data_IF_515532804503
#
_entry.id   IF_515532804503
#
_cell.length_a   1.000
_cell.length_b   1.000
_cell.length_c   1.000
_cell.angle_alpha   90.00
_cell.angle_beta   90.00
_cell.angle_gamma   90.00
#
_symmetry.space_group_name_H-M   'P 1'
#
loop_
_entity.id
_entity.type
_entity.pdbx_description
1 polymer ?
#
# COMPACT_ATOMS: atom_id res chain seq x y z
N UNK A 1 55.04 -12.20 59.92
CA UNK A 1 54.00 -12.56 59.67
C UNK A 1 52.97 -12.11 58.21
N UNK A 2 52.29 -13.16 57.90
CA UNK A 2 51.39 -12.83 56.85
C UNK A 2 50.61 -12.32 57.23
N UNK A 3 49.57 -11.34 56.99
CA UNK A 3 48.30 -10.66 56.61
C UNK A 3 47.65 -10.79 55.64
N UNK A 4 46.56 -11.92 55.88
CA UNK A 4 45.63 -12.35 55.19
C UNK A 4 44.49 -10.91 54.79
N UNK A 5 44.00 -10.91 53.53
CA UNK A 5 43.04 -10.27 53.37
C UNK A 5 41.94 -10.74 52.94
N UNK A 6 40.83 -10.94 53.45
CA UNK A 6 39.06 -11.15 53.40
C UNK A 6 38.76 -10.68 52.13
N UNK A 7 38.24 -11.45 50.70
CA UNK A 7 37.97 -11.09 49.95
C UNK A 7 35.78 -10.65 50.53
N UNK A 8 35.62 -9.72 50.54
CA UNK A 8 34.11 -9.88 50.40
C UNK A 8 33.24 -10.05 49.47
N UNK A 9 31.97 -11.24 49.18
CA UNK A 9 31.16 -11.61 48.21
C UNK A 9 30.74 -10.62 47.76
N UNK A 10 30.56 -10.54 46.55
CA UNK A 10 29.98 -9.14 45.57
C UNK A 10 28.68 -9.80 44.93
N UNK A 11 27.04 -8.79 45.47
CA UNK A 11 26.36 -9.34 45.35
C UNK A 11 25.48 -9.57 43.65
N UNK A 12 25.45 -10.78 43.70
CA UNK A 12 25.11 -11.02 42.04
C UNK A 12 23.94 -10.13 41.74
N UNK A 13 24.15 -9.40 40.63
CA UNK A 13 23.22 -8.65 39.81
C UNK A 13 21.85 -9.67 39.58
N UNK A 14 20.52 -10.06 39.78
CA UNK A 14 19.63 -10.79 39.40
C UNK A 14 19.71 -10.19 37.56
N UNK A 15 19.99 -10.93 36.82
CA UNK A 15 19.26 -11.03 35.59
C UNK A 15 18.10 -10.65 35.45
N UNK A 16 17.74 -9.38 34.60
CA UNK A 16 16.26 -9.26 34.27
C UNK A 16 15.92 -10.56 33.44
N UNK A 17 14.72 -10.64 33.45
CA UNK A 17 14.19 -12.16 32.59
C UNK A 17 14.04 -11.53 31.23
N UNK A 18 14.69 -12.44 30.50
CA UNK A 18 14.91 -12.20 28.60
C UNK A 18 13.60 -12.03 28.17
N UNK A 19 13.08 -11.10 27.60
CA UNK A 19 12.15 -11.14 26.61
C UNK A 19 11.48 -12.24 26.11
N UNK A 20 10.77 -12.85 26.12
CA UNK A 20 10.07 -13.79 25.47
C UNK A 20 9.60 -14.00 24.27
N UNK A 21 9.58 -12.59 23.48
CA UNK A 21 8.98 -12.80 22.42
C UNK A 21 9.93 -12.55 21.25
N UNK A 22 9.39 -12.71 20.09
CA UNK A 22 10.53 -12.54 18.69
C UNK A 22 10.55 -10.65 18.91
N UNK A 23 11.58 -10.05 18.58
CA UNK A 23 11.85 -8.78 18.41
C UNK A 23 11.03 -7.91 17.59
N UNK A 24 10.94 -6.74 17.99
CA UNK A 24 9.80 -5.82 16.74
C UNK A 24 10.82 -6.07 15.59
N UNK A 25 9.76 -5.27 14.61
CA UNK A 25 10.24 -5.34 13.52
C UNK A 25 10.78 -3.42 13.50
N UNK A 26 11.71 -2.93 11.81
CA UNK A 26 11.98 -1.81 11.72
C UNK A 26 10.47 -0.70 11.99
N UNK A 27 9.49 -0.94 11.41
CA UNK A 27 8.18 -0.69 11.29
C UNK A 27 7.66 -0.78 12.98
N UNK A 28 7.44 -1.76 13.55
CA UNK A 28 7.28 -1.58 14.91
C UNK A 28 8.13 -0.80 15.64
N UNK A 29 9.12 -0.58 15.54
CA UNK A 29 10.15 0.22 17.08
C UNK A 29 9.98 1.66 16.64
N UNK A 30 9.32 1.94 15.75
CA UNK A 30 9.02 3.36 15.29
C UNK A 30 7.81 3.42 16.05
N UNK A 31 6.98 2.94 16.47
CA UNK A 31 5.82 3.33 17.57
C UNK A 31 6.04 4.05 18.87
N UNK A 32 7.31 3.44 19.42
CA UNK A 32 7.71 3.99 20.30
C UNK A 32 8.50 5.79 20.16
N UNK A 33 7.81 6.29 19.19
CA UNK A 33 8.53 7.84 18.73
C UNK A 33 7.34 8.51 19.65
N UNK A 34 7.25 9.87 19.60
CA UNK A 34 6.33 10.62 19.85
C UNK A 34 5.35 10.97 18.97
N UNK A 35 5.60 11.24 17.59
CA UNK A 35 4.55 11.37 17.27
C UNK A 35 3.87 9.98 16.27
N UNK A 36 4.16 8.62 16.28
CA UNK A 36 3.22 7.99 16.41
C UNK A 36 2.18 7.80 17.38
N UNK A 37 2.76 7.96 18.38
CA UNK A 37 1.89 8.29 19.72
C UNK A 37 1.06 9.04 20.01
N UNK A 38 1.38 10.30 19.09
CA UNK A 38 0.14 11.41 19.39
C UNK A 38 -0.61 11.76 18.36
N UNK A 39 -0.40 10.74 17.16
CA UNK A 39 -1.55 10.75 16.21
C UNK A 39 -2.41 9.66 16.46
N UNK A 40 -2.41 8.51 17.36
CA UNK A 40 -2.82 7.62 18.09
C UNK A 40 -3.65 7.74 18.68
N UNK A 41 -3.48 9.02 19.85
CA UNK A 41 -3.58 9.53 20.62
C UNK A 41 -5.66 10.70 20.53
N UNK A 42 -4.94 11.69 19.15
CA UNK A 42 -5.38 12.74 19.06
C UNK A 42 -6.50 11.98 17.61
N UNK A 43 -6.61 10.46 17.19
CA UNK A 43 -7.32 9.64 16.25
C UNK A 43 -8.35 9.06 16.81
N UNK A 44 -7.76 8.53 18.99
CA UNK A 44 -8.77 7.94 19.50
C UNK A 44 -8.47 6.50 18.85
N UNK A 45 -7.37 6.03 18.42
CA UNK A 45 -6.94 4.75 18.24
C UNK A 45 -5.84 4.10 19.06
N UNK A 46 -5.43 4.75 20.24
CA UNK A 46 -4.49 4.82 21.28
C UNK A 46 -4.94 3.13 21.97
N UNK A 47 -6.51 3.28 22.11
CA UNK A 47 -6.68 2.20 22.81
C UNK A 47 -6.72 0.72 21.90
N UNK A 48 -6.92 0.81 20.28
CA UNK A 48 -6.72 -0.53 20.10
C UNK A 48 -5.44 -1.58 20.35
N UNK A 49 -4.68 -1.47 20.24
CA UNK A 49 -3.62 -2.28 20.57
C UNK A 49 -3.83 -2.92 21.95
N UNK A 50 -3.86 -2.09 22.59
CA UNK A 50 -4.32 -2.45 24.40
C UNK A 50 -5.28 -3.16 24.57
N UNK A 51 -6.37 -2.89 23.74
CA UNK A 51 -7.66 -3.61 23.87
C UNK A 51 -7.65 -4.94 23.03
N UNK A 52 -6.56 -5.64 21.91
CA UNK A 52 -5.97 -6.42 21.47
C UNK A 52 -5.41 -7.49 22.17
N UNK A 53 -4.72 -6.67 22.73
CA UNK A 53 -3.72 -7.25 23.72
C UNK A 53 -4.56 -8.23 24.91
N UNK A 54 -5.65 -7.48 25.28
CA UNK A 54 -6.34 -7.51 25.83
C UNK A 54 -6.98 -9.36 25.88
N UNK A 55 -7.45 -8.81 24.86
CA UNK A 55 -8.31 -9.81 24.32
C UNK A 55 -7.73 -10.92 23.54
N UNK A 56 -6.12 -11.07 23.51
CA UNK A 56 -5.54 -11.99 23.14
C UNK A 56 -4.84 -12.94 24.96
N UNK A 57 -5.10 -12.04 25.73
CA UNK A 57 -4.50 -12.91 27.05
C UNK A 57 -5.26 -14.06 26.92
N UNK A 58 -7.07 -13.77 26.83
CA UNK A 58 -8.13 -14.77 26.94
C UNK A 58 -8.23 -15.81 25.66
N UNK A 59 -7.26 -15.95 24.81
CA UNK A 59 -7.43 -17.03 24.13
C UNK A 59 -6.96 -18.50 24.62
N UNK A 60 -7.39 -19.71 24.27
CA UNK A 60 -7.18 -20.54 24.60
C UNK A 60 -7.08 -21.76 23.75
N UNK A 61 -7.19 -21.27 22.60
CA UNK A 61 -6.83 -22.15 21.49
C UNK A 61 -6.33 -21.45 19.96
N UNK A 62 -5.61 -22.12 19.01
CA UNK A 62 -5.03 -21.34 17.94
C UNK A 62 -6.12 -20.81 17.22
N UNK A 63 -7.19 -21.63 17.38
CA UNK A 63 -8.84 -21.32 16.59
C UNK A 63 -9.28 -20.53 17.08
N UNK A 64 -9.13 -19.91 18.36
CA UNK A 64 -10.05 -19.01 19.10
C UNK A 64 -9.02 -17.20 18.49
N UNK A 65 -7.71 -18.00 18.75
CA UNK A 65 -7.30 -16.89 17.89
C UNK A 65 -7.07 -16.36 16.50
N UNK A 66 -7.37 -17.46 15.67
CA UNK A 66 -7.59 -17.25 14.65
C UNK A 66 -8.95 -16.41 13.82
N UNK A 67 -10.00 -16.62 14.98
CA UNK A 67 -11.20 -15.88 15.28
C UNK A 67 -10.99 -14.54 15.50
N UNK A 68 -10.29 -14.41 16.55
CA UNK A 68 -10.10 -13.07 17.22
C UNK A 68 -9.38 -12.40 16.43
N UNK A 69 -8.31 -12.40 15.58
CA UNK A 69 -7.43 -11.75 14.98
C UNK A 69 -8.01 -11.46 13.65
N UNK A 70 -8.66 -12.41 13.08
CA UNK A 70 -9.95 -11.76 11.74
C UNK A 70 -10.71 -10.72 12.09
N UNK A 71 -11.43 -10.81 13.52
CA UNK A 71 -12.76 -10.25 13.44
C UNK A 71 -11.82 -8.31 14.02
N UNK A 72 -10.72 -9.02 14.62
CA UNK A 72 -10.12 -7.46 14.91
C UNK A 72 -9.31 -6.83 14.24
N UNK A 73 -8.61 -7.49 12.82
CA UNK A 73 -8.06 -7.17 11.81
C UNK A 73 -9.10 -6.35 10.99
N UNK A 74 -10.62 -7.07 11.02
CA UNK A 74 -11.54 -6.16 9.72
C UNK A 74 -12.19 -5.47 10.64
N UNK A 75 -12.28 -5.59 11.72
CA UNK A 75 -12.74 -4.01 12.78
C UNK A 75 -11.78 -3.03 12.54
N UNK A 76 -11.01 -2.99 12.64
CA UNK A 76 -9.50 -2.04 12.35
C UNK A 76 -9.99 -1.35 11.00
N UNK A 77 -10.04 -1.76 9.63
CA UNK A 77 -9.99 -1.42 8.77
C UNK A 77 -11.60 -0.35 8.92
N UNK A 78 -12.89 -1.50 9.24
CA UNK A 78 -14.34 -0.82 9.22
C UNK A 78 -13.85 0.48 10.13
N UNK A 79 -13.71 0.70 11.03
CA UNK A 79 -13.37 1.50 11.83
C UNK A 79 -12.22 2.85 11.86
N UNK A 80 -11.20 2.84 10.58
CA UNK A 80 -10.71 3.63 10.06
C UNK A 80 -11.54 4.24 8.42
N UNK A 81 -12.06 3.38 7.75
CA UNK A 81 -13.03 3.54 6.49
C UNK A 81 -14.55 4.62 7.32
N UNK A 82 -15.12 3.82 8.24
CA UNK A 82 -16.17 4.68 9.05
C UNK A 82 -15.60 6.34 9.61
N UNK A 83 -14.63 6.54 9.82
CA UNK A 83 -13.68 7.88 10.56
C UNK A 83 -13.60 7.94 9.18
N UNK A 84 -12.80 8.22 8.33
CA UNK A 84 -12.14 8.84 7.13
C UNK A 84 -13.56 9.42 6.20
N UNK A 85 -14.76 8.60 6.46
CA UNK A 85 -16.06 8.90 5.49
C UNK A 85 -17.28 9.93 6.95
N UNK A 86 -17.06 10.24 7.67
CA UNK A 86 -17.43 10.83 8.81
C UNK A 86 -18.39 10.15 9.91
N UNK A 87 -18.35 8.79 9.74
CA UNK A 87 -19.00 8.07 10.85
C UNK A 87 -18.64 7.48 11.75
N UNK A 88 -19.26 7.19 12.85
CA UNK A 88 -18.83 6.83 14.21
C UNK A 88 -18.41 7.80 15.04
N UNK A 89 -17.93 7.75 16.05
CA UNK A 89 -17.49 8.82 17.17
C UNK A 89 -16.16 9.91 16.38
N UNK A 90 -16.25 11.07 16.68
CA UNK A 90 -15.07 11.45 16.60
C UNK A 90 -13.39 11.12 16.67
N UNK A 91 -13.88 10.50 17.98
CA UNK A 91 -12.34 9.52 18.75
C UNK A 91 -11.24 10.56 19.18
N UNK A 92 -11.40 11.76 18.46
CA UNK A 92 -10.45 12.71 19.20
C UNK A 92 -10.52 14.22 17.94
N UNK A 93 -9.29 14.69 17.97
CA UNK A 93 -9.02 16.37 17.24
C UNK A 93 -8.75 15.73 15.97
N UNK A 94 -7.71 15.27 15.73
CA UNK A 94 -7.32 14.75 14.41
C UNK A 94 -8.41 14.90 13.10
N UNK A 95 -7.74 15.20 12.01
CA UNK A 95 -8.74 15.26 10.64
C UNK A 95 -9.46 13.95 10.74
N UNK A 96 -10.38 13.43 10.23
CA UNK A 96 -11.35 12.23 9.89
C UNK A 96 -10.79 11.39 8.93
N UNK A 97 -10.27 12.16 7.72
CA UNK A 97 -9.59 11.41 6.71
C UNK A 97 -7.76 11.39 6.48
N UNK A 98 -7.43 11.12 7.89
CA UNK A 98 -6.14 10.63 8.14
C UNK A 98 -5.94 9.14 8.23
N UNK A 99 -4.66 8.77 6.98
CA UNK A 99 -4.66 7.24 7.18
C UNK A 99 -3.49 7.17 8.21
N UNK A 100 -2.79 7.71 8.67
CA UNK A 100 -1.98 7.40 9.47
C UNK A 100 -2.51 6.71 11.11
N UNK A 101 -3.60 6.82 11.34
CA UNK A 101 -4.21 6.33 12.61
C UNK A 101 -4.21 4.54 12.78
N UNK A 102 -4.65 4.34 11.15
CA UNK A 102 -5.10 3.07 10.37
C UNK A 102 -3.31 2.29 11.03
N UNK A 103 -2.19 3.12 10.16
CA UNK A 103 -0.73 2.16 10.12
C UNK A 103 -0.36 2.15 11.08
N UNK A 104 -0.39 2.84 12.28
CA UNK A 104 -0.32 3.14 13.14
C UNK A 104 -0.85 1.84 14.46
N UNK A 105 -1.52 1.90 14.47
CA UNK A 105 -3.18 1.02 15.30
C UNK A 105 -2.47 -0.25 14.52
N UNK A 106 -2.72 -0.59 13.59
CA UNK A 106 -2.21 -2.09 12.51
C UNK A 106 -0.90 -2.55 13.34
N UNK A 107 -0.05 -1.12 13.36
CA UNK A 107 1.32 -1.88 13.91
C UNK A 107 1.33 -2.35 15.23
N UNK A 108 0.49 -1.62 15.90
CA UNK A 108 0.63 -1.85 17.38
C UNK A 108 -0.45 -3.44 17.45
N UNK A 109 -1.19 -3.61 16.81
CA UNK A 109 -1.61 -5.17 16.90
C UNK A 109 -1.04 -6.19 16.82
N UNK A 110 -0.06 -6.13 15.32
CA UNK A 110 0.96 -6.72 14.84
C UNK A 110 1.93 -6.95 16.00
N UNK A 111 2.72 -5.77 16.36
CA UNK A 111 3.50 -5.81 17.71
C UNK A 111 3.42 -6.84 18.75
N UNK A 112 1.92 -6.89 19.13
CA UNK A 112 1.70 -7.50 20.52
C UNK A 112 1.58 -8.89 20.03
N UNK A 113 0.61 -9.00 18.93
CA UNK A 113 0.54 -10.58 18.35
C UNK A 113 1.97 -11.33 17.98
N UNK A 114 3.28 -10.54 17.49
CA UNK A 114 4.49 -11.05 17.32
C UNK A 114 4.80 -11.26 18.66
N UNK A 115 4.82 -10.61 19.73
CA UNK A 115 4.97 -10.72 21.44
C UNK A 115 4.27 -11.93 22.65
N UNK A 116 2.90 -12.18 21.51
CA UNK A 116 1.95 -12.58 22.99
C UNK A 116 2.90 -14.18 22.77
N UNK A 117 2.88 -14.76 23.75
CA UNK A 117 3.32 -16.24 24.15
C UNK A 117 1.68 -16.44 25.09
N UNK A 118 1.27 -17.49 24.09
CA UNK A 118 -0.06 -18.05 24.84
C UNK A 118 0.16 -19.52 25.73
N UNK A 119 -0.80 -19.78 26.11
CA UNK A 119 -0.72 -20.74 27.33
C UNK A 119 -0.96 -22.41 26.13
N UNK A 120 -1.09 -22.52 25.29
CA UNK A 120 -0.97 -23.40 24.32
C UNK A 120 0.17 -23.55 23.12
N UNK A 121 0.78 -24.42 22.50
CA UNK A 121 1.97 -24.44 21.14
C UNK A 121 1.42 -23.60 20.25
N UNK A 122 2.30 -22.32 20.28
CA UNK A 122 1.76 -21.54 19.20
C UNK A 122 3.18 -22.20 18.20
N UNK A 123 3.40 -22.68 17.29
CA UNK A 123 4.75 -22.10 16.13
C UNK A 123 4.56 -21.36 15.48
N UNK A 124 6.14 -21.48 15.02
CA UNK A 124 6.36 -19.98 14.34
C UNK A 124 5.59 -19.73 13.06
N UNK A 125 5.61 -20.95 12.49
CA UNK A 125 4.46 -20.84 11.50
C UNK A 125 3.21 -20.41 11.31
N UNK A 126 2.16 -21.16 12.58
CA UNK A 126 1.41 -20.41 12.92
C UNK A 126 1.28 -19.23 12.94
N UNK A 127 2.27 -18.70 14.38
CA UNK A 127 2.16 -17.14 14.59
C UNK A 127 2.22 -16.39 13.28
N UNK A 128 2.74 -16.68 11.89
CA UNK A 128 2.85 -16.31 10.59
C UNK A 128 1.59 -16.08 10.25
N UNK A 129 1.12 -16.89 10.61
CA UNK A 129 -0.41 -17.15 9.46
C UNK A 129 -1.18 -16.07 10.17
N UNK A 130 -1.11 -16.55 11.87
CA UNK A 130 -2.08 -14.98 12.50
C UNK A 130 -1.70 -13.98 12.26
N UNK A 131 -0.40 -13.65 12.02
CA UNK A 131 0.21 -12.07 11.05
C UNK A 131 -0.35 -11.39 10.07
N UNK A 132 -0.25 -12.61 8.95
CA UNK A 132 -0.18 -12.36 7.59
C UNK A 132 -2.47 -12.09 7.62
N UNK A 133 -2.95 -13.10 8.87
CA UNK A 133 -4.37 -12.45 8.81
C UNK A 133 -4.56 -11.55 9.16
N UNK A 134 -3.88 -11.21 10.41
CA UNK A 134 -4.05 -9.63 10.66
C UNK A 134 -4.24 -8.29 9.59
N UNK A 135 -2.67 -8.56 9.22
CA UNK A 135 -2.45 -7.49 7.91
C UNK A 135 -3.32 -7.76 7.06
N UNK A 136 -3.65 -8.81 6.61
CA UNK A 136 -5.20 -8.88 5.14
C UNK A 136 -6.03 -8.42 5.65
N UNK A 137 -6.53 -8.52 7.10
CA UNK A 137 -7.86 -8.04 7.07
C UNK A 137 -7.91 -6.40 7.90
N UNK A 138 -6.53 -5.98 8.48
CA UNK A 138 -6.79 -4.68 8.87
C UNK A 138 -5.99 -3.83 7.51
N UNK A 139 -6.18 -4.36 6.53
CA UNK A 139 -5.66 -3.80 4.99
C UNK A 139 -7.19 -3.41 4.36
N UNK A 140 -7.79 -4.35 4.40
CA UNK A 140 -8.98 -4.37 3.68
C UNK A 140 -9.03 -5.56 2.25
N UNK A 141 -8.16 -6.34 2.40
CA UNK A 141 -7.81 -6.97 1.35
C UNK A 141 -8.31 -7.97 1.15
N UNK A 142 -9.39 -8.11 2.48
CA UNK A 142 -10.65 -9.41 2.39
C UNK A 142 -11.75 -8.97 2.62
N UNK A 143 -12.18 -7.66 2.07
CA UNK A 143 -12.85 -6.96 2.33
C UNK A 143 -13.74 -6.99 0.98
N UNK A 144 -13.05 -6.60 0.44
CA UNK A 144 -13.45 -6.39 -1.41
C UNK A 144 -14.74 -7.44 -1.22
N UNK A 145 -15.66 -6.65 -1.62
CA UNK A 145 -17.45 -6.96 -2.22
C UNK A 145 -18.53 -5.88 -2.81
N UNK A 146 -18.62 -6.72 -4.15
CA UNK A 146 -18.95 -5.49 -4.27
C UNK A 146 -21.20 -6.29 -4.71
N UNK A 147 -21.32 -7.40 -4.17
CA UNK A 147 -22.85 -7.91 -3.97
C UNK A 147 -23.50 -8.13 -5.05
N UNK A 148 -24.47 -9.02 -4.90
CA UNK A 148 -25.10 -9.57 -6.10
C UNK A 148 -26.03 -8.56 -7.23
N UNK A 149 -26.11 -7.61 -7.12
CA UNK A 149 -26.58 -6.18 -7.73
C UNK A 149 -26.00 -6.19 -9.24
N UNK A 150 -26.98 -6.34 -9.90
CA UNK A 150 -26.51 -5.55 -11.69
C UNK A 150 -26.74 -4.00 -11.92
N UNK A 151 -26.30 -3.58 -12.83
CA UNK A 151 -26.96 -2.07 -13.27
C UNK A 151 -26.25 -1.31 -12.82
N UNK A 152 -25.01 -1.22 -12.09
CA UNK A 152 -23.75 -0.44 -12.06
C UNK A 152 -22.37 -0.93 -11.90
N UNK A 153 -21.21 0.07 -12.04
CA UNK A 153 -20.42 -0.31 -12.32
C UNK A 153 -19.15 -0.54 -11.00
N UNK A 154 -18.64 -1.58 -10.93
CA UNK A 154 -17.49 -2.01 -10.06
C UNK A 154 -15.88 -1.57 -10.52
N UNK A 155 -15.74 -1.09 -8.93
CA UNK A 155 -14.45 -0.44 -9.59
C UNK A 155 -13.56 -0.69 -8.13
N UNK A 156 -12.46 -1.13 -8.92
CA UNK A 156 -11.24 -1.36 -7.57
C UNK A 156 -10.04 -0.33 -7.89
N UNK A 157 -9.80 0.04 -6.30
CA UNK A 157 -9.08 1.23 -6.38
C UNK A 157 -8.22 0.81 -4.68
N UNK A 158 -6.53 0.98 -5.23
CA UNK A 158 -5.61 0.44 -4.26
C UNK A 158 -5.11 1.79 -3.88
N UNK A 159 -4.81 1.48 -2.79
CA UNK A 159 -3.17 2.55 -2.02
C UNK A 159 -1.66 2.10 -1.19
N UNK A 160 -1.40 2.86 -0.31
CA UNK A 160 -0.15 2.23 0.03
C UNK A 160 -0.59 2.90 1.32
N UNK A 161 0.70 2.02 2.52
CA UNK A 161 0.63 2.69 3.77
C UNK A 161 1.29 4.09 3.85
N UNK A 162 1.91 4.81 4.66
CA UNK A 162 2.81 5.79 4.96
C UNK A 162 4.27 4.85 4.78
N UNK A 163 4.93 5.81 3.74
CA UNK A 163 6.65 5.51 3.88
C UNK A 163 7.50 6.76 4.17
N UNK A 164 8.87 6.55 3.88
CA UNK A 164 9.97 7.41 4.25
C UNK A 164 9.90 8.04 5.84
N UNK A 165 9.82 7.32 6.70
CA UNK A 165 9.05 7.49 8.12
C UNK A 165 10.15 7.99 9.40
N UNK A 166 11.43 7.52 8.59
CA UNK A 166 13.21 7.73 8.78
C UNK A 166 13.29 9.41 8.07
N UNK A 167 12.68 9.71 7.32
CA UNK A 167 13.06 11.38 6.86
C UNK A 167 11.88 12.24 7.84
N UNK A 168 10.55 11.60 7.66
CA UNK A 168 9.37 12.25 8.66
C UNK A 168 8.33 11.69 8.89
N UNK A 169 8.89 11.59 10.36
CA UNK A 169 7.59 10.36 10.79
C UNK A 169 6.06 11.06 11.04
N UNK A 170 5.73 12.38 10.70
CA UNK A 170 4.88 12.77 9.99
C UNK A 170 3.80 12.38 9.20
N UNK A 171 4.65 12.01 8.10
CA UNK A 171 4.30 11.46 6.49
C UNK A 171 2.82 10.91 6.67
N UNK A 172 1.65 11.49 5.86
CA UNK A 172 0.79 10.46 5.62
C UNK A 172 1.28 10.27 3.84
N UNK A 173 0.13 9.22 3.47
CA UNK A 173 -0.15 8.75 1.98
C UNK A 173 -1.23 9.35 1.52
N UNK A 174 -1.50 9.96 0.31
CA UNK A 174 -2.73 10.53 -0.05
C UNK A 174 -3.29 9.74 -0.67
N UNK A 175 -2.92 8.33 -0.97
CA UNK A 175 -3.25 7.23 -1.70
C UNK A 175 -3.65 6.52 -0.83
N UNK A 176 -3.52 6.27 0.07
CA UNK A 176 -3.87 5.74 1.35
C UNK A 176 -5.38 6.54 1.99
N UNK A 177 -4.84 7.75 2.20
CA UNK A 177 -5.93 8.60 2.53
C UNK A 177 -7.26 8.33 1.42
N UNK A 178 -7.50 7.88 0.41
CA UNK A 178 -7.79 7.88 -0.77
C UNK A 178 -8.68 6.51 -0.49
N UNK A 179 -7.63 5.58 0.02
CA UNK A 179 -8.80 4.56 -0.51
C UNK A 179 -9.45 4.60 0.89
N UNK A 180 -9.35 4.76 1.81
CA UNK A 180 -10.44 5.13 3.08
C UNK A 180 -11.32 5.79 3.12
N UNK A 181 -11.29 6.89 1.99
CA UNK A 181 -12.39 7.73 1.49
C UNK A 181 -13.05 7.48 0.54
N UNK A 182 -12.86 6.72 -0.10
CA UNK A 182 -13.73 5.43 -1.45
C UNK A 182 -14.36 4.35 -0.66
N UNK A 183 -13.59 3.71 -0.06
CA UNK A 183 -14.16 1.86 0.51
C UNK A 183 -15.47 2.54 0.51
N UNK A 184 -16.36 1.35 -0.27
CA UNK A 184 -17.73 0.90 -0.21
C UNK A 184 -18.50 1.95 -0.39
N UNK A 185 -17.88 3.13 -1.07
CA UNK A 185 -19.11 4.91 -1.83
C UNK A 185 -19.36 4.56 -3.29
N UNK A 186 -20.19 5.19 -2.98
CA UNK A 186 -21.15 5.42 -4.74
C UNK A 186 -20.99 6.88 -4.99
N UNK A 187 -20.06 6.27 -6.41
CA UNK A 187 -20.70 7.46 -7.22
C UNK A 187 -21.28 7.72 -8.58
N UNK A 188 -21.93 8.52 -8.61
CA UNK A 188 -22.38 8.83 -10.21
C UNK A 188 -21.35 9.04 -11.38
N UNK A 189 -21.60 8.46 -12.74
CA UNK A 189 -20.65 8.79 -13.80
C UNK A 189 -21.50 8.62 -14.62
N UNK A 190 -21.23 9.24 -16.37
CA UNK A 190 -21.85 8.72 -17.03
C UNK A 190 -22.18 8.16 -17.82
N UNK A 191 -21.81 6.42 -17.42
CA UNK A 191 -22.07 5.56 -17.81
C UNK A 191 -23.61 4.44 -16.34
N UNK A 192 -23.80 5.70 -15.35
CA UNK A 192 -24.45 5.23 -14.76
C UNK A 192 -23.54 5.34 -13.00
N UNK A 193 -24.39 4.55 -11.65
CA UNK A 193 -24.05 4.32 -10.82
C UNK A 193 -22.56 3.61 -10.86
N UNK A 194 -21.30 4.17 -10.55
CA UNK A 194 -20.57 3.08 -9.77
C UNK A 194 -20.07 2.60 -8.09
N UNK A 195 -20.02 1.21 -7.64
CA UNK A 195 -19.24 1.52 -6.24
C UNK A 195 -17.84 0.67 -6.30
N UNK A 196 -17.37 1.97 -5.76
CA UNK A 196 -16.10 1.39 -5.73
C UNK A 196 -15.80 1.05 -4.21
N UNK A 197 -14.41 -0.31 -4.39
CA UNK A 197 -14.16 -0.79 -3.43
C UNK A 197 -12.83 -1.11 -3.87
N UNK A 198 -11.79 -0.83 -2.27
CA UNK A 198 -10.61 -0.65 -1.59
C UNK A 198 -9.70 -1.67 -1.47
N UNK A 199 -8.81 -1.43 -1.51
CA UNK A 199 -7.50 -1.79 -0.48
C UNK A 199 -5.92 -1.35 -0.35
N UNK A 200 -5.48 -1.69 0.69
CA UNK A 200 -4.04 -1.20 1.41
C UNK A 200 -3.62 -2.20 1.01
N UNK A 201 -1.88 -1.60 0.72
CA UNK A 201 -0.75 -2.52 0.65
C UNK A 201 -0.04 -2.23 1.08
N UNK A 202 1.06 -2.74 1.91
CA UNK A 202 2.49 -2.27 2.37
C UNK A 202 3.44 -1.53 1.78
N UNK A 203 4.10 -0.88 2.02
CA UNK A 203 5.49 -0.51 1.73
C UNK A 203 6.35 -1.64 2.11
N UNK A 204 6.35 -2.46 1.70
CA UNK A 204 7.52 -3.92 1.59
C UNK A 204 8.29 -4.62 0.59
N UNK A 205 9.28 -4.37 0.37
CA UNK A 205 9.78 -5.70 -0.88
C UNK A 205 9.26 -7.14 -0.31
N UNK A 206 9.73 -7.44 0.70
CA UNK A 206 9.02 -9.05 0.95
C UNK A 206 7.86 -9.32 0.90
N UNK A 207 6.80 -8.61 1.38
CA UNK A 207 5.24 -8.97 1.18
C UNK A 207 4.66 -8.86 -0.23
N UNK A 208 5.45 -7.41 -1.82
CA UNK A 208 5.54 -8.12 -2.83
C UNK A 208 6.08 -9.36 -3.69
N UNK A 209 7.11 -10.26 -3.28
CA UNK A 209 8.04 -10.90 -3.25
C UNK A 209 7.00 -12.31 -3.07
N UNK A 210 6.76 -12.48 -2.44
CA UNK A 210 5.81 -12.99 -1.64
C UNK A 210 4.66 -13.20 -2.13
N UNK A 211 4.43 -12.19 -3.48
CA UNK A 211 2.86 -12.28 -3.80
C UNK A 211 1.51 -11.67 -3.69
N UNK A 212 1.96 -10.92 -2.42
CA UNK A 212 0.79 -9.56 -2.08
C UNK A 212 -0.49 -9.22 -3.00
N UNK A 213 -0.04 -8.47 -4.31
CA UNK A 213 -0.05 -8.06 -4.93
C UNK A 213 -1.13 -9.15 -5.86
N UNK A 214 -0.91 -10.06 -6.38
CA UNK A 214 -1.57 -11.54 -6.80
C UNK A 214 -2.17 -11.96 -6.05
N UNK A 215 -2.40 -12.24 -4.87
CA UNK A 215 -2.88 -12.75 -4.33
C UNK A 215 -4.18 -12.24 -4.09
N UNK A 216 -4.41 -10.81 -3.28
CA UNK A 216 -5.08 -10.27 -3.34
C UNK A 216 -5.71 -9.44 -4.47
N UNK A 217 -5.94 -9.50 -5.45
CA UNK A 217 -6.16 -8.88 -6.63
C UNK A 217 -6.90 -9.74 -7.71
N UNK A 218 -5.73 -11.24 -7.69
CA UNK A 218 -6.54 -11.99 -8.70
C UNK A 218 -7.90 -12.81 -8.61
N UNK A 219 -8.76 -12.84 -6.62
CA UNK A 219 -9.76 -13.52 -7.42
C UNK A 219 -10.81 -12.15 -7.32
N UNK A 220 -10.57 -10.62 -7.43
CA UNK A 220 -11.25 -9.22 -7.55
C UNK A 220 -11.25 -8.97 -8.61
N UNK A 221 -10.34 -9.07 -9.73
CA UNK A 221 -9.72 -8.48 -11.16
C UNK A 221 -11.27 -8.75 -11.99
N UNK A 222 -11.24 -10.45 -11.80
CA UNK A 222 -12.93 -10.91 -13.16
C UNK A 222 -13.76 -10.49 -12.64
N UNK A 223 -14.01 -9.52 -11.87
CA UNK A 223 -15.24 -9.16 -11.50
C UNK A 223 -15.84 -7.71 -11.56
N UNK A 224 -14.80 -6.59 -11.90
CA UNK A 224 -14.66 -5.39 -12.02
C UNK A 224 -15.10 -5.05 -13.32
N UNK A 225 -15.21 -3.82 -13.43
CA UNK A 225 -15.33 -3.18 -14.31
C UNK A 225 -14.62 -2.05 -15.21
N UNK A 226 -13.66 -1.42 -13.75
CA UNK A 226 -12.28 -0.96 -13.74
C UNK A 226 -11.48 -0.71 -12.68
N UNK A 227 -10.29 -1.15 -12.73
CA UNK A 227 -9.04 -1.14 -11.74
C UNK A 227 -8.27 0.30 -11.47
N UNK A 228 -8.01 0.78 -10.56
CA UNK A 228 -6.79 2.18 -10.53
C UNK A 228 -6.27 1.55 -9.56
N UNK A 229 -4.76 1.22 -9.76
CA UNK A 229 -3.61 1.40 -8.68
C UNK A 229 -3.39 3.06 -8.39
N UNK A 230 -3.08 3.22 -6.94
CA UNK A 230 -2.48 4.69 -6.82
C UNK A 230 -1.97 5.03 -5.78
N UNK A 231 -0.77 5.56 -6.02
CA UNK A 231 0.43 6.11 -5.18
C UNK A 231 0.27 7.40 -4.95
N UNK A 232 1.46 7.91 -4.25
CA UNK A 232 2.01 9.27 -4.19
C UNK A 232 3.22 9.13 -4.90
N UNK A 233 3.27 10.52 -5.89
CA UNK A 233 4.20 10.74 -6.85
C UNK A 233 4.90 11.75 -6.45
N UNK A 234 4.94 13.02 -6.91
CA UNK A 234 5.65 14.08 -7.21
C UNK A 234 5.08 15.24 -6.62
N UNK A 235 5.38 16.48 -6.27
CA UNK A 235 4.60 17.65 -6.12
C UNK A 235 3.69 18.44 -7.22
N UNK A 236 2.69 19.01 -6.84
CA UNK A 236 1.64 19.73 -7.50
C UNK A 236 1.15 19.41 -9.08
N UNK A 237 1.28 17.98 -9.07
CA UNK A 237 0.53 17.59 -10.31
C UNK A 237 -0.13 15.97 -9.68
N UNK A 238 -0.73 15.07 -11.14
CA UNK A 238 -0.99 14.08 -11.19
C UNK A 238 0.02 13.79 -12.18
N UNK A 239 0.33 12.16 -12.65
CA UNK A 239 0.04 11.62 -13.58
C UNK A 239 -0.38 10.06 -13.80
N UNK A 240 -1.45 9.99 -15.00
CA UNK A 240 -1.64 8.72 -15.55
C UNK A 240 -0.28 7.95 -15.68
N UNK A 241 -0.02 7.39 -15.59
CA UNK A 241 1.27 6.19 -16.51
C UNK A 241 1.11 5.51 -17.27
N UNK A 242 1.49 5.64 -17.95
CA UNK A 242 1.38 4.82 -19.00
C UNK A 242 2.08 3.67 -19.10
N UNK A 243 3.58 3.42 -18.70
CA UNK A 243 4.19 2.06 -18.78
C UNK A 243 4.39 1.70 -17.16
N UNK A 244 4.99 1.00 -16.69
CA UNK A 244 5.21 0.58 -15.83
C UNK A 244 6.09 -0.78 -16.29
N UNK A 245 7.65 -0.50 -15.57
CA UNK A 245 8.45 -1.50 -16.10
C UNK A 245 9.17 -2.58 -15.11
N UNK A 246 9.45 -3.69 -15.25
CA UNK A 246 9.67 -4.53 -14.57
C UNK A 246 11.47 -4.38 -13.37
N UNK A 247 11.37 -3.28 -12.73
CA UNK A 247 12.59 -2.93 -12.10
C UNK A 247 12.49 -2.64 -10.69
N UNK A 248 13.21 -3.47 -9.92
CA UNK A 248 13.76 -2.50 -8.63
C UNK A 248 14.79 -1.76 -8.60
N UNK A 249 14.99 -0.49 -8.03
CA UNK A 249 15.57 0.68 -8.35
C UNK A 249 16.61 0.58 -6.59
N UNK A 250 16.33 0.07 -6.11
CA UNK A 250 16.85 -0.08 -4.51
C UNK A 250 17.02 1.23 -3.77
N UNK A 251 15.53 1.79 -3.64
CA UNK A 251 15.29 2.61 -2.12
C UNK A 251 14.91 1.88 -1.20
N UNK A 252 15.32 2.10 -0.17
CA UNK A 252 14.93 0.98 1.21
C UNK A 252 13.18 1.23 1.24
N UNK A 253 12.56 -0.05 1.77
CA UNK A 253 11.09 0.25 2.10
C UNK A 253 11.19 0.41 3.73
N UNK A 254 9.92 0.20 3.71
CA UNK A 254 9.75 0.70 5.76
C UNK A 254 10.14 -0.58 6.74
N UNK A 255 11.06 -1.46 6.25
CA UNK A 255 11.90 -2.29 7.20
C UNK A 255 13.37 -2.06 6.55
N UNK A 256 13.70 -0.96 5.95
CA UNK A 256 14.89 -0.60 5.54
C UNK A 256 15.59 -1.63 5.05
N UNK A 257 14.67 -2.64 4.02
CA UNK A 257 15.05 -3.30 2.83
C UNK A 257 14.98 -2.62 2.06
N UNK A 258 16.67 -2.62 1.17
CA UNK A 258 16.80 -2.00 -0.29
C UNK A 258 16.85 -3.85 -1.14
N UNK A 259 16.67 -3.45 -2.54
CA UNK A 259 16.49 -4.49 -3.42
C UNK A 259 16.83 -3.95 -5.00
N UNK A 260 17.78 -4.52 -5.32
CA UNK A 260 17.94 -3.97 -6.49
C UNK A 260 18.12 -4.95 -7.68
N UNK A 261 17.38 -5.52 -8.74
CA UNK A 261 16.83 -6.65 -9.01
C UNK A 261 15.58 -6.55 -10.35
N UNK A 262 15.20 -7.61 -10.95
CA UNK A 262 14.06 -8.00 -11.60
C UNK A 262 12.81 -7.68 -10.84
N UNK A 263 12.12 -7.26 -11.32
CA UNK A 263 10.62 -7.42 -10.21
C UNK A 263 10.27 -9.07 -10.55
N UNK A 264 10.25 -9.83 -9.06
CA UNK A 264 10.02 -11.14 -9.05
C UNK A 264 8.36 -11.50 -9.42
N UNK A 265 8.02 -12.54 -10.54
CA UNK A 265 7.19 -12.98 -10.44
C UNK A 265 7.13 -14.11 -10.94
N UNK A 266 5.65 -14.89 -10.80
CA UNK A 266 5.95 -16.16 -10.54
C UNK A 266 5.35 -17.24 -11.45
N UNK A 267 6.09 -16.34 -12.86
CA UNK A 267 6.17 -17.24 -14.37
C UNK A 267 7.54 -16.24 -14.81
N UNK A 268 8.59 -16.43 -14.47
CA UNK A 268 9.89 -15.50 -15.59
C UNK A 268 9.94 -15.67 -16.90
N UNK A 269 9.88 -16.92 -17.06
CA UNK A 269 10.22 -17.44 -18.10
C UNK A 269 9.11 -16.29 -19.32
N UNK A 270 7.88 -15.88 -19.34
CA UNK A 270 6.99 -15.19 -19.98
C UNK A 270 7.13 -13.60 -19.69
N UNK A 271 7.94 -13.38 -18.85
CA UNK A 271 7.56 -12.37 -17.85
C UNK A 271 8.07 -10.68 -18.59
N UNK A 272 7.06 -9.94 -19.30
CA UNK A 272 7.56 -8.95 -20.14
C UNK A 272 7.88 -7.72 -19.33
N UNK A 273 8.89 -6.70 -19.93
CA UNK A 273 10.35 -6.07 -19.51
C UNK A 273 9.12 -4.97 -19.23
N UNK A 274 7.83 -4.24 -19.68
CA UNK A 274 7.04 -3.29 -19.79
C UNK A 274 5.21 -3.98 -19.20
N UNK A 275 4.60 -3.29 -19.08
CA UNK A 275 3.52 -3.38 -19.06
C UNK A 275 2.71 -1.90 -19.64
N UNK A 276 1.66 -2.17 -20.06
CA UNK A 276 0.84 -0.53 -20.18
C UNK A 276 -0.44 -0.17 -19.75
N UNK A 277 -1.04 0.74 -19.63
CA UNK A 277 -2.02 1.09 -18.97
C UNK A 277 -2.99 0.99 -20.31
N UNK A 278 -4.34 0.79 -19.91
CA UNK A 278 -5.73 0.56 -20.51
C UNK A 278 -6.70 1.80 -19.70
N UNK A 279 -6.49 2.63 -19.28
CA UNK A 279 -7.10 3.71 -18.55
C UNK A 279 -7.95 4.45 -19.56
N UNK A 280 -8.47 4.78 -19.49
CA UNK A 280 -8.89 6.05 -21.08
C UNK A 280 -7.99 7.61 -20.39
N UNK A 281 -6.89 7.60 -20.75
CA UNK A 281 -5.80 8.40 -20.25
C UNK A 281 -6.15 9.86 -21.29
N UNK A 282 -6.59 9.77 -22.24
CA UNK A 282 -7.18 10.93 -22.83
C UNK A 282 -7.90 11.64 -22.43
N UNK A 283 -8.95 10.82 -22.41
CA UNK A 283 -10.46 11.55 -21.01
C UNK A 283 -10.28 11.90 -20.11
N UNK A 284 -9.22 11.09 -18.88
CA UNK A 284 -9.26 11.88 -18.10
C UNK A 284 -8.14 12.73 -18.03
N UNK A 285 -7.02 13.42 -19.06
CA UNK A 285 -6.53 14.51 -18.70
C UNK A 285 -7.06 15.10 -19.30
N UNK A 286 -8.24 14.96 -20.59
CA UNK A 286 -9.25 16.44 -21.16
C UNK A 286 -9.95 16.72 -20.04
N UNK A 287 -10.41 15.79 -18.85
CA UNK A 287 -11.11 16.48 -17.79
C UNK A 287 -10.81 17.41 -16.97
N UNK A 288 -11.23 17.84 -16.48
CA UNK A 288 -10.87 18.79 -15.58
C UNK A 288 -11.45 18.61 -14.12
N UNK A 289 -10.48 17.30 -13.69
CA UNK A 289 -10.85 16.61 -12.55
C UNK A 289 -10.94 17.89 -11.31
N UNK A 290 -9.92 18.28 -11.02
CA UNK A 290 -9.75 18.96 -10.03
C UNK A 290 -8.56 20.24 -10.03
N UNK A 291 -8.05 20.79 -9.01
CA UNK A 291 -6.71 22.01 -8.91
C UNK A 291 -5.54 21.48 -9.86
N UNK A 292 -4.94 20.15 -9.71
CA UNK A 292 -3.97 19.60 -10.08
C UNK A 292 -4.09 19.08 -11.28
N UNK A 293 -3.45 20.09 -12.08
CA UNK A 293 -2.73 19.31 -13.86
C UNK A 293 -2.58 17.88 -14.26
N UNK A 294 -3.72 17.60 -14.53
CA UNK A 294 -3.34 15.76 -15.03
C UNK A 294 -2.49 15.38 -15.83
N UNK A 295 -1.46 15.19 -15.90
CA UNK A 295 -0.28 14.32 -16.97
C UNK A 295 -0.57 12.90 -17.63
N UNK A 296 -0.43 12.74 -18.84
CA UNK A 296 0.17 11.49 -19.98
C UNK A 296 0.87 11.25 -19.59
N UNK A 297 2.07 10.38 -18.47
CA UNK A 297 3.02 10.32 -18.29
C UNK A 297 3.95 9.04 -18.91
N UNK A 298 4.40 9.60 -19.76
CA UNK A 298 5.02 8.54 -20.67
C UNK A 298 6.40 8.02 -20.57
N UNK A 299 7.19 8.66 -19.86
CA UNK A 299 8.95 8.78 -19.50
C UNK A 299 9.01 7.83 -19.31
N UNK A 300 10.36 6.71 -19.32
CA UNK A 300 10.32 6.02 -19.11
C UNK A 300 12.03 5.99 -18.85
N UNK A 301 12.49 5.24 -18.08
CA UNK A 301 14.38 4.97 -18.27
C UNK A 301 14.26 3.48 -18.58
N UNK A 302 15.47 2.78 -19.29
CA UNK A 302 15.16 1.91 -20.51
C UNK A 302 16.63 1.52 -20.64
N UNK A 303 17.09 0.30 -20.65
CA UNK A 303 18.73 -0.47 -21.48
C UNK A 303 18.01 -0.70 -22.42
N UNK A 304 18.06 0.23 -24.02
CA UNK A 304 18.01 0.21 -25.34
C UNK A 304 18.46 -1.04 -25.82
N UNK A 305 17.47 -2.15 -26.41
CA UNK A 305 18.29 -3.59 -27.50
C UNK A 305 19.48 -2.82 -28.01
N UNK A 306 20.60 -3.80 -26.99
CA UNK A 306 21.93 -3.79 -27.78
C UNK A 306 22.55 -2.52 -26.67
N UNK A 307 22.57 -1.97 -26.34
CA UNK A 307 22.76 -1.02 -25.64
C UNK A 307 23.49 -1.56 -24.13
N UNK A 308 24.56 -1.07 -23.44
CA UNK A 308 25.16 -1.05 -21.94
C UNK A 308 24.70 -0.29 -21.40
N UNK A 309 24.18 0.79 -21.12
CA UNK A 309 23.54 1.33 -20.09
C UNK A 309 22.19 2.07 -19.79
N UNK A 310 21.54 2.63 -18.89
CA UNK A 310 20.45 3.14 -18.63
C UNK A 310 20.43 4.74 -19.63
N UNK A 311 18.94 4.97 -20.81
CA UNK A 311 18.73 6.32 -20.62
C UNK A 311 17.04 6.26 -20.55
N UNK A 312 17.02 8.10 -20.56
CA UNK A 312 15.89 8.28 -20.58
C UNK A 312 14.75 8.26 -21.50
N UNK A 313 13.62 8.24 -21.77
CA UNK A 313 12.56 8.05 -23.10
C UNK A 313 11.42 8.81 -22.71
N UNK A 314 11.27 10.01 -23.22
CA UNK A 314 10.22 10.81 -23.13
C UNK A 314 8.83 10.45 -23.74
N UNK A 315 8.81 9.77 -24.63
CA UNK A 315 7.83 8.68 -25.43
C UNK A 315 7.13 7.10 -25.10
N UNK A 316 8.18 6.86 -23.68
CA UNK A 316 8.15 5.24 -23.45
C UNK A 316 9.33 3.98 -23.90
N UNK A 317 9.01 3.23 -24.04
CA UNK A 317 10.12 2.28 -24.29
C UNK A 317 10.11 1.60 -25.52
N UNK A 318 11.46 1.22 -26.26
CA UNK A 318 11.92 0.74 -27.39
C UNK A 318 11.61 -0.63 -27.26
N UNK A 319 11.35 -1.23 -28.84
CA UNK A 319 10.96 -2.56 -29.12
C UNK A 319 12.40 -3.30 -28.40
N UNK A 320 12.50 -4.15 -27.73
CA UNK A 320 13.58 -5.41 -26.77
C UNK A 320 14.53 -4.33 -26.04
N UNK A 321 13.70 -3.57 -25.31
CA UNK A 321 14.52 -2.67 -24.41
C UNK A 321 14.55 -3.38 -23.04
N UNK A 322 14.99 -3.23 -22.26
CA UNK A 322 15.34 -3.94 -20.68
C UNK A 322 14.85 -2.63 -19.82
N UNK A 323 14.08 -3.04 -18.78
CA UNK A 323 13.64 -2.03 -17.71
C UNK A 323 14.57 -1.42 -16.64
N UNK A 324 14.10 -0.29 -16.40
CA UNK A 324 15.12 0.28 -15.07
C UNK A 324 14.28 1.42 -14.56
N UNK A 325 13.24 1.86 -15.07
CA UNK A 325 12.00 2.61 -14.04
C UNK A 325 10.95 2.71 -15.17
N UNK A 326 9.90 2.59 -14.73
CA UNK A 326 8.71 3.22 -15.04
C UNK A 326 8.21 4.49 -15.28
N UNK A 327 7.10 4.82 -15.71
CA UNK A 327 6.80 6.65 -15.33
C UNK A 327 6.68 6.81 -13.75
N UNK A 328 6.31 5.63 -13.59
CA UNK A 328 6.48 5.85 -11.76
C UNK A 328 7.49 5.62 -10.81
N UNK A 329 8.37 5.52 -11.87
CA UNK A 329 9.67 5.02 -11.32
C UNK A 329 10.11 3.89 -11.13
N UNK A 330 10.90 3.84 -10.27
CA UNK A 330 11.36 1.51 -9.58
C UNK A 330 11.30 1.50 -8.74
N UNK A 331 10.37 1.86 -7.99
CA UNK A 331 9.95 1.64 -6.36
C UNK A 331 8.77 1.02 -6.44
N UNK A 332 8.12 0.37 -5.37
CA UNK A 332 6.75 -0.02 -4.65
C UNK A 332 5.15 0.48 -5.78
N UNK A 333 5.51 1.86 -6.06
CA UNK A 333 4.73 2.10 -7.28
C UNK A 333 4.74 1.81 -8.65
N UNK A 334 6.07 1.83 -9.07
CA UNK A 334 6.31 0.90 -10.35
C UNK A 334 5.83 -0.41 -10.30
N UNK A 335 6.18 -1.07 -8.90
CA UNK A 335 5.85 -2.50 -9.08
C UNK A 335 4.36 -2.98 -9.08
N UNK A 336 3.68 -2.01 -7.85
CA UNK A 336 2.45 -2.46 -7.98
C UNK A 336 1.46 -2.28 -9.44
N UNK A 337 1.53 -1.62 -10.14
CA UNK A 337 1.14 -0.60 -11.53
C UNK A 337 1.74 -1.88 -12.58
N UNK A 338 2.69 -2.63 -12.31
CA UNK A 338 3.52 -3.57 -13.51
C UNK A 338 3.15 -5.13 -13.09
N UNK A 339 2.70 -4.88 -11.25
CA UNK A 339 1.61 -6.43 -11.14
C UNK A 339 0.53 -6.64 -11.19
N UNK A 340 -0.31 -5.48 -10.76
CA UNK A 340 -1.81 -4.83 -11.45
C UNK A 340 -1.95 -5.71 -12.83
N UNK A 341 -1.52 -4.63 -13.63
CA UNK A 341 -1.87 -5.22 -15.01
C UNK A 341 -0.84 -6.13 -15.66
N UNK A 342 0.01 -6.92 -15.30
CA UNK A 342 -0.10 -8.12 -15.85
C UNK A 342 -0.78 -9.13 -15.94
N UNK A 343 -0.68 -8.86 -14.03
CA UNK A 343 -2.02 -10.21 -13.78
C UNK A 343 -3.57 -10.16 -14.55
N UNK A 344 -3.79 -8.52 -14.93
CA UNK A 344 -5.04 -8.39 -15.98
C UNK A 344 -5.00 -8.61 -16.96
N UNK A 345 -3.20 -8.48 -17.58
CA UNK A 345 -3.07 -9.53 -18.82
C UNK A 345 -3.38 -11.09 -18.66
N UNK A 346 -2.18 -11.47 -18.17
CA UNK A 346 -2.17 -12.78 -18.04
C UNK A 346 -3.44 -13.62 -17.44
N UNK A 347 -4.64 -13.08 -16.94
CA UNK A 347 -5.81 -13.37 -16.88
C UNK A 347 -6.99 -13.32 -18.13
N UNK A 348 -6.17 -12.72 -18.62
CA UNK A 348 -7.07 -12.41 -20.56
C UNK A 348 -7.72 -11.28 -20.00
N UNK A 349 -8.04 -10.37 -19.10
CA UNK A 349 -9.21 -9.51 -18.91
C UNK A 349 -9.24 -8.48 -20.26
N UNK A 350 -9.79 -7.59 -20.33
CA UNK A 350 -10.04 -6.61 -21.34
C UNK A 350 -10.94 -5.44 -20.47
N UNK A 351 -11.13 -5.19 -19.15
CA UNK A 351 -10.99 -4.40 -17.84
C UNK A 351 -9.98 -3.43 -18.25
N UNK A 352 -10.47 -1.76 -18.52
CA UNK A 352 -9.97 -1.10 -18.17
C UNK A 352 -8.76 -0.90 -16.56
N UNK A 353 -7.28 -0.88 -16.88
CA UNK A 353 -6.63 -0.79 -15.58
C UNK A 353 -5.12 0.35 -15.80
N UNK A 354 -4.61 0.62 -15.04
CA UNK A 354 -3.50 1.12 -14.76
C UNK A 354 -2.97 1.91 -13.38
N UNK A 355 -2.22 3.03 -13.41
CA UNK A 355 -1.56 3.46 -12.43
C UNK A 355 -1.57 5.28 -12.50
N UNK A 356 -2.05 5.34 -11.41
CA UNK A 356 -2.26 6.94 -10.83
C UNK A 356 -1.47 7.66 -9.89
N UNK A 357 -0.66 8.12 -10.51
CA UNK A 357 0.37 9.02 -9.18
C UNK A 357 -0.56 10.58 -8.98
N UNK A 358 -0.54 10.35 -7.62
CA UNK A 358 -0.92 11.63 -6.54
C UNK A 358 0.21 12.89 -6.36
N UNK A 359 -0.16 14.21 -6.37
CA UNK A 359 0.88 15.21 -5.23
C UNK A 359 1.38 14.25 -4.55
N UNK A 360 2.46 15.16 -3.82
CA UNK A 360 2.82 14.77 -2.67
C UNK A 360 1.87 15.31 -1.44
N UNK A 361 1.60 14.92 -0.22
CA UNK A 361 0.73 16.01 0.54
C UNK A 361 2.02 16.98 1.60
N UNK A 362 1.56 18.25 1.44
CA UNK A 362 2.30 19.12 2.00
C UNK A 362 1.75 20.21 3.03
N UNK A 363 2.81 20.48 4.28
CA UNK A 363 2.42 20.97 5.50
C UNK A 363 2.68 22.47 4.64
N UNK A 364 2.08 23.68 5.95
CA UNK A 364 2.28 24.58 5.77
C UNK A 364 3.63 25.31 5.54
N UNK A 365 3.69 26.30 5.25
CA UNK A 365 5.63 26.88 5.00
C UNK A 365 6.28 27.07 6.17
N UNK A 366 5.67 27.25 7.22
CA UNK A 366 5.86 27.81 9.14
C UNK A 366 5.85 25.96 9.73
N UNK A 367 5.00 25.16 9.04
CA UNK A 367 5.08 24.26 9.65
C UNK A 367 5.80 22.58 8.61
N UNK A 368 6.83 23.39 7.52
CA UNK A 368 7.60 22.33 6.49
C UNK A 368 8.81 21.57 7.77
N UNK A 369 9.01 22.43 8.42
CA UNK A 369 10.29 21.51 9.24
C UNK A 369 10.01 20.61 10.21
N UNK A 370 10.45 18.98 9.93
CA UNK A 370 9.94 18.11 11.01
C UNK A 370 10.58 17.95 12.15
N UNK A 371 11.28 18.66 12.38
CA UNK A 371 12.15 18.98 13.93
C UNK A 371 11.44 19.85 15.06
N UNK A 372 10.60 20.48 14.35
CA UNK A 372 9.91 21.56 14.91
C UNK A 372 8.18 21.96 14.79
N UNK A 373 7.95 20.94 13.47
CA UNK A 373 6.11 21.12 12.61
C UNK A 373 5.82 20.19 14.02
N UNK A 374 4.57 20.78 13.95
CA UNK A 374 2.94 19.65 15.06
C UNK A 374 2.84 18.63 13.05
N UNK A 375 2.04 17.91 13.93
CA UNK A 375 1.78 16.38 12.88
C UNK A 375 0.48 16.84 12.13
N UNK A 376 -0.11 18.26 12.62
CA UNK A 376 -1.10 18.88 11.03
C UNK A 376 -1.09 19.94 10.99
N UNK A 377 -1.56 20.69 9.88
CA UNK A 377 -2.05 21.96 10.13
C UNK A 377 -2.97 22.67 8.75
N UNK A 378 -3.87 23.04 8.71
CA UNK A 378 -5.09 23.52 7.72
C UNK A 378 -4.80 23.12 6.50
N UNK A 379 -3.56 23.62 5.88
CA UNK A 379 -2.82 23.55 4.61
C UNK A 379 -2.96 22.13 4.18
N UNK A 380 -2.07 21.27 4.85
CA UNK A 380 -2.15 19.41 5.18
C UNK A 380 -3.34 19.10 5.15
N UNK A 381 -4.84 19.07 5.56
CA UNK A 381 -5.54 18.58 5.54
C UNK A 381 -6.26 19.40 4.40
N UNK A 382 -6.22 20.79 3.69
CA UNK A 382 -6.96 20.89 2.36
C UNK A 382 -6.44 20.06 1.71
N UNK A 383 -4.91 19.87 1.14
CA UNK A 383 -4.37 19.55 0.29
C UNK A 383 -4.74 18.05 -0.05
N UNK A 384 -4.88 17.44 1.43
CA UNK A 384 -5.29 15.94 1.36
C UNK A 384 -6.52 16.05 0.96
N UNK A 385 -7.79 16.68 1.25
CA UNK A 385 -9.17 17.02 0.51
C UNK A 385 -9.14 16.63 -1.07
N UNK A 386 -8.38 17.44 -1.22
CA UNK A 386 -8.38 17.88 -3.05
C UNK A 386 -7.76 16.92 -3.48
N UNK A 387 -6.88 16.52 -3.30
CA UNK A 387 -6.70 15.07 -4.12
C UNK A 387 -7.27 14.29 -3.84
N UNK A 388 -7.78 13.70 -2.65
CA UNK A 388 -8.71 12.73 -2.65
C UNK A 388 -9.97 13.30 -3.77
N UNK A 389 -10.67 14.11 -3.46
CA UNK A 389 -11.45 14.49 -4.55
C UNK A 389 -11.17 14.92 -5.83
N UNK A 390 -9.75 14.56 -6.05
CA UNK A 390 -9.73 14.85 -7.90
C UNK A 390 -9.07 13.16 -8.27
N UNK A 391 -8.74 12.71 -7.05
CA UNK A 391 -8.80 11.25 -7.56
C UNK A 391 -10.35 10.26 -7.49
N UNK A 392 -11.30 10.77 -7.02
CA UNK A 392 -12.52 10.50 -7.20
C UNK A 392 -13.21 10.99 -8.56
N UNK A 393 -12.97 12.16 -8.94
CA UNK A 393 -13.05 12.84 -10.42
C UNK A 393 -12.84 11.96 -11.19
N UNK A 394 -10.73 11.43 -11.17
CA UNK A 394 -10.12 10.71 -12.21
C UNK A 394 -11.19 9.57 -12.61
N UNK A 395 -11.70 8.33 -11.19
CA UNK A 395 -12.07 7.48 -10.89
C UNK A 395 -13.24 7.64 -12.15
N UNK A 396 -14.39 8.63 -11.49
CA UNK A 396 -15.51 8.99 -11.76
C UNK A 396 -15.91 9.32 -13.44
N UNK A 397 -14.56 10.01 -14.72
CA UNK A 397 -14.47 10.12 -15.28
C UNK A 397 -13.48 9.20 -15.90
N UNK A 398 -12.83 8.06 -15.29
CA UNK A 398 -12.75 7.00 -15.97
C UNK A 398 -13.65 6.00 -16.36
N UNK A 399 -14.44 5.22 -15.51
CA UNK A 399 -15.72 4.78 -15.64
C UNK A 399 -16.65 5.21 -16.56
N UNK A 400 -17.38 6.78 -16.43
CA UNK A 400 -17.72 7.03 -17.88
C UNK A 400 -17.50 7.62 -19.45
N UNK A 401 -15.72 6.94 -19.20
CA UNK A 401 -15.26 7.02 -20.25
C UNK A 401 -15.12 5.51 -21.69
N UNK A 402 -15.05 5.46 -22.98
CA UNK A 402 -15.24 4.51 -23.39
C UNK A 402 -13.53 3.90 -23.17
N UNK A 403 -13.86 2.29 -23.00
CA UNK A 403 -12.30 1.97 -23.20
C UNK A 403 -11.50 1.96 -24.07
N UNK A 404 -10.45 2.20 -24.28
CA UNK A 404 -9.33 2.36 -25.68
C UNK A 404 -8.98 0.92 -25.96
N UNK A 405 -8.75 1.15 -27.08
CA UNK A 405 -8.91 -0.37 -27.69
C UNK A 405 -6.84 -0.71 -27.12
N UNK A 406 -7.01 -2.08 -26.50
CA UNK A 406 -5.89 -2.77 -26.27
C UNK A 406 -4.64 -2.56 -27.18
N UNK A 407 -3.56 -2.00 -27.03
CA UNK A 407 -2.50 -1.44 -27.53
C UNK A 407 -2.20 -3.31 -28.03
N UNK A 408 -1.95 -3.20 -29.74
CA UNK A 408 -1.26 -4.43 -30.06
C UNK A 408 0.08 -4.98 -29.35
N UNK A 409 0.02 -5.67 -28.24
CA UNK A 409 1.11 -6.91 -27.95
C UNK A 409 1.33 -7.68 -28.89
N UNK A 410 2.03 -7.62 -29.87
CA UNK A 410 3.22 -8.23 -30.65
C UNK A 410 3.38 -8.76 -29.70
N UNK A 411 2.83 -10.55 -29.27
CA UNK A 411 3.54 -11.51 -28.82
C UNK A 411 4.23 -12.51 -30.28
N UNK A 412 5.90 -11.94 -30.11
CA UNK A 412 6.12 -13.09 -31.25
C UNK A 412 6.04 -14.82 -30.76
N UNK A 413 5.50 -15.08 -30.73
CA UNK A 413 5.29 -16.66 -30.76
C UNK A 413 6.59 -16.78 -31.35
N UNK A 414 7.02 -18.42 -30.12
CA UNK A 414 8.24 -18.31 -30.45
C UNK A 414 8.36 -19.37 -31.63
N UNK A 415 9.97 -19.52 -32.33
CA UNK A 415 9.75 -20.22 -34.07
C UNK A 415 9.64 -21.17 -33.28
N UNK A 416 8.13 -21.68 -34.20
CA UNK A 416 8.36 -23.64 -34.26
C UNK A 416 9.32 -24.07 -34.80
N UNK A 417 10.51 -24.40 -34.24
CA UNK A 417 11.62 -24.77 -35.05
C UNK A 417 11.43 -26.85 -34.44
N UNK A 418 10.79 -27.12 -35.84
CA UNK A 418 11.47 -28.56 -35.89
C UNK A 418 11.31 -29.67 -35.35
N UNK A 419 10.27 -31.15 -35.94
CA UNK A 419 10.50 -32.00 -35.87
C UNK A 419 11.60 -32.59 -37.38
N UNK A 420 12.78 -33.19 -36.08
CA UNK A 420 13.54 -33.81 -36.59
C UNK A 420 14.06 -35.55 -35.88
#
# INVERSE_FOLDING_TARGET
>A
MTFGAVLAPVPAQAQAPAATGAPPTVEERRLDLAVPQEILRRSGFDGVAPEFARELRGVRSYREAEQLVAREGAGLWRRAVDRAQGRGPAGGDLSRDDDRPLYWARLGMTRELRGWEPGFELSAARRSALLDRLERGSRGQNSITYGSGTGYKRVLVTGFDPFTLDRDIRISNPSGATALALDGTWIRTAAGPARIETAMFPVRWDDFAAGTVERTLRPVLPQVDLFTTVSQGRIGRIDVERFNGAWRGGFPDNENVSRTEQVPVSDPASQPQWTTTTLPYQAIVAARTGPYPVYDHTSVTEVPAGGTGPVVRDSGPTPGSVARAGGGGDYLSNEIAYRATLLRDRLGLSIPGGHVHTPVLQFAPDNADPSTGSITDPEFVRNRGEIVGQVRAIVATAVGSPTPPLPAVTFAAPPRGLRG
#
